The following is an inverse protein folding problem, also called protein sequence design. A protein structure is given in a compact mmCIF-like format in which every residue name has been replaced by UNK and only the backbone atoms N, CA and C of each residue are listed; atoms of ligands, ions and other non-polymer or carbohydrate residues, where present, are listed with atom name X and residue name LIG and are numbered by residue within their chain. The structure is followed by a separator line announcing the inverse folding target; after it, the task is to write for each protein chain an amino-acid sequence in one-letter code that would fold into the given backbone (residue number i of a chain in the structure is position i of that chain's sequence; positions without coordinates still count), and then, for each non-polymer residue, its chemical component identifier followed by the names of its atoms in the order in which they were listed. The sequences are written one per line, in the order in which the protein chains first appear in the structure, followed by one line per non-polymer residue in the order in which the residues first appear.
data_IF_455010912067
#
_entry.id   IF_455010912067
#
_cell.length_a   1.000
_cell.length_b   1.000
_cell.length_c   1.000
_cell.angle_alpha   90.00
_cell.angle_beta   90.00
_cell.angle_gamma   90.00
#
_symmetry.space_group_name_H-M   'P 1'
#
loop_
_entity.id
_entity.type
_entity.pdbx_description
1 polymer ?
#
# COMPACT_ATOMS: atom_id res chain seq x y z
N UNK A 1 -20.37 -6.03 2.56
CA UNK A 1 -18.98 -5.44 2.69
C UNK A 1 -18.39 -5.86 3.99
N UNK A 2 -19.06 -5.60 5.34
CA UNK A 2 -19.03 -6.12 6.32
C UNK A 2 -18.19 -7.35 6.58
N UNK A 3 -18.52 -8.29 6.56
CA UNK A 3 -18.06 -9.69 6.20
C UNK A 3 -16.32 -9.68 5.80
N UNK A 4 -16.49 -9.35 4.42
CA UNK A 4 -15.04 -9.37 4.28
C UNK A 4 -14.12 -8.87 4.75
N UNK A 5 -14.52 -7.41 5.51
CA UNK A 5 -13.84 -6.86 6.33
C UNK A 5 -13.26 -7.77 7.70
N UNK A 6 -14.35 -8.39 8.19
CA UNK A 6 -14.48 -8.82 9.24
C UNK A 6 -13.37 -10.69 9.26
N UNK A 7 -13.64 -11.02 7.96
CA UNK A 7 -12.74 -11.93 7.26
C UNK A 7 -11.13 -11.60 7.59
N UNK A 8 -10.71 -10.20 6.72
CA UNK A 8 -9.66 -10.11 6.68
C UNK A 8 -9.11 -9.95 8.20
N UNK A 9 -9.91 -9.01 8.99
CA UNK A 9 -9.51 -9.07 9.90
C UNK A 9 -9.15 -9.73 10.69
N UNK A 10 -9.68 -10.88 10.60
CA UNK A 10 -9.67 -11.98 11.42
C UNK A 10 -8.36 -13.03 11.22
N UNK A 11 -8.65 -12.90 9.38
CA UNK A 11 -7.20 -13.66 8.95
C UNK A 11 -5.82 -13.11 9.40
N UNK A 12 -5.56 -11.35 9.45
CA UNK A 12 -4.47 -10.92 9.89
C UNK A 12 -4.14 -10.85 11.71
N UNK A 13 -5.18 -11.17 12.37
CA UNK A 13 -5.18 -11.61 13.79
C UNK A 13 -4.17 -12.74 14.38
N UNK A 14 -5.19 -13.77 13.05
CA UNK A 14 -4.40 -15.47 13.34
C UNK A 14 -3.14 -15.15 12.74
N UNK A 15 -2.82 -14.74 11.91
CA UNK A 15 -1.22 -14.61 11.14
C UNK A 15 -0.59 -13.62 12.87
N UNK A 16 -1.12 -12.59 12.57
CA UNK A 16 0.06 -12.12 14.29
C UNK A 16 0.00 -13.21 15.57
N UNK A 17 -1.08 -13.29 16.03
CA UNK A 17 -0.92 -14.84 16.89
C UNK A 17 -0.03 -15.96 16.61
N UNK A 18 0.01 -16.48 15.66
CA UNK A 18 0.96 -17.43 14.95
C UNK A 18 2.09 -16.91 14.85
N UNK A 19 2.44 -15.53 14.65
CA UNK A 19 3.91 -14.97 14.36
C UNK A 19 4.29 -14.22 16.00
N UNK A 20 3.35 -14.53 17.03
CA UNK A 20 3.31 -13.64 18.00
C UNK A 20 3.46 -14.94 19.31
N UNK A 21 3.12 -16.51 18.77
CA UNK A 21 2.98 -17.33 19.88
C UNK A 21 4.25 -18.59 19.44
N UNK A 22 4.77 -18.10 18.12
CA UNK A 22 6.45 -18.18 18.34
C UNK A 22 7.11 -17.39 18.95
N UNK A 23 7.39 -17.55 20.04
CA UNK A 23 8.47 -16.74 20.91
C UNK A 23 9.87 -16.67 20.75
N UNK A 24 10.47 -17.05 19.47
CA UNK A 24 11.91 -16.76 18.92
C UNK A 24 11.63 -15.26 17.86
N UNK A 25 11.61 -14.58 18.47
CA UNK A 25 11.63 -13.08 17.44
C UNK A 25 12.59 -13.50 16.82
N UNK A 26 14.00 -14.53 17.31
CA UNK A 26 15.20 -14.90 16.23
C UNK A 26 14.84 -15.64 14.62
N UNK A 27 13.87 -16.78 15.19
CA UNK A 27 13.10 -17.27 14.50
C UNK A 27 12.55 -16.49 13.15
N UNK A 28 11.64 -15.79 13.42
CA UNK A 28 10.45 -14.70 12.57
C UNK A 28 11.73 -13.37 11.66
N UNK A 29 12.57 -13.35 12.62
CA UNK A 29 14.34 -12.60 12.22
C UNK A 29 14.59 -13.92 10.72
N UNK A 30 14.53 -14.94 10.95
CA UNK A 30 15.07 -15.81 10.48
C UNK A 30 14.15 -16.04 8.88
N UNK A 31 12.60 -16.67 9.33
CA UNK A 31 12.08 -16.74 8.78
C UNK A 31 11.49 -15.43 7.63
N UNK A 32 11.92 -14.39 7.98
CA UNK A 32 11.51 -12.70 7.20
C UNK A 32 12.61 -12.53 6.50
N UNK A 33 13.82 -13.00 7.13
CA UNK A 33 15.14 -13.04 6.12
C UNK A 33 15.43 -13.89 4.90
N UNK A 34 14.40 -14.96 4.93
CA UNK A 34 14.99 -15.88 4.42
C UNK A 34 13.75 -15.95 3.07
N UNK A 35 12.71 -15.40 3.48
CA UNK A 35 11.37 -15.08 2.85
C UNK A 35 11.44 -14.05 2.21
N UNK A 36 12.02 -12.79 2.68
CA UNK A 36 11.70 -11.46 2.42
C UNK A 36 11.48 -11.13 0.99
N UNK A 37 12.01 -11.44 0.41
CA UNK A 37 11.24 -10.95 -1.28
C UNK A 37 10.16 -11.76 -1.24
N UNK A 38 9.75 -12.83 -1.15
CA UNK A 38 8.38 -13.13 -1.21
C UNK A 38 7.18 -12.56 -0.44
N UNK A 39 7.37 -12.36 0.99
CA UNK A 39 6.93 -11.45 2.20
C UNK A 39 6.27 -10.03 1.58
N UNK A 40 7.77 -9.29 1.03
CA UNK A 40 7.12 -8.09 0.21
C UNK A 40 6.43 -8.20 -1.25
N UNK A 41 6.73 -9.13 -1.55
CA UNK A 41 6.23 -9.41 -2.69
C UNK A 41 4.51 -9.41 -2.96
N UNK A 42 4.12 -10.88 -1.64
CA UNK A 42 3.10 -10.79 -0.99
C UNK A 42 2.24 -9.93 -1.01
N UNK A 43 2.94 -9.19 0.04
CA UNK A 43 1.90 -7.67 0.67
C UNK A 43 1.91 -6.75 -0.33
N UNK A 44 2.66 -6.82 -1.46
CA UNK A 44 2.73 -5.67 -2.83
C UNK A 44 1.12 -5.98 -3.44
N UNK A 45 1.53 -7.60 -3.77
CA UNK A 45 0.37 -8.36 -4.60
C UNK A 45 -1.25 -8.09 -4.07
N UNK A 46 -1.05 -8.38 -2.51
CA UNK A 46 -2.23 -8.19 -1.77
C UNK A 46 -2.82 -6.72 -1.82
N UNK A 47 -1.45 -5.55 -1.76
CA UNK A 47 -2.19 -3.92 -1.71
C UNK A 47 -2.83 -3.80 -2.89
N UNK A 48 -1.97 -4.08 -4.29
CA UNK A 48 -2.64 -4.20 -5.48
C UNK A 48 -4.42 -4.75 -5.69
N UNK A 49 -4.50 -5.93 -5.14
CA UNK A 49 -5.62 -6.21 -5.44
C UNK A 49 -6.88 -6.14 -4.71
N UNK A 50 -6.42 -5.37 -3.56
CA UNK A 50 -7.37 -4.38 -2.36
C UNK A 50 -7.88 -3.35 -3.05
N UNK A 51 -6.36 -2.38 -3.32
CA UNK A 51 -6.75 -1.16 -4.06
C UNK A 51 -7.57 -1.27 -5.50
N UNK A 52 -7.11 -2.34 -6.43
CA UNK A 52 -8.47 -2.44 -7.04
C UNK A 52 -9.37 -3.27 -6.80
N UNK A 53 -10.06 -3.53 -6.18
CA UNK A 53 -11.28 -3.88 -5.76
C UNK A 53 -11.63 -2.67 -4.96
N UNK A 54 -10.73 -1.62 -4.48
CA UNK A 54 -11.69 -0.65 -3.77
C UNK A 54 -12.13 0.51 -4.64
N UNK A 55 -11.15 0.43 -5.40
CA UNK A 55 -11.67 1.41 -6.97
C UNK A 55 -12.53 1.15 -7.46
N UNK A 56 -12.66 -0.18 -7.71
CA UNK A 56 -13.72 -0.62 -8.80
C UNK A 56 -15.19 -1.06 -7.29
N UNK A 57 -15.29 -0.85 -6.91
CA UNK A 57 -16.29 -0.76 -5.86
C UNK A 57 -16.63 1.10 -5.84
N UNK A 58 -15.79 1.42 -5.39
CA UNK A 58 -15.91 3.10 -5.42
C UNK A 58 -16.51 3.91 -6.94
N UNK A 59 -15.71 3.74 -7.92
CA UNK A 59 -16.69 3.65 -9.16
C UNK A 59 -17.71 3.29 -10.21
N UNK A 60 -18.21 2.03 -9.30
CA UNK A 60 -19.17 1.09 -9.66
C UNK A 60 -19.14 0.47 -10.91
N UNK A 61 -17.78 -0.10 -10.72
CA UNK A 61 -17.29 -0.58 -12.86
C UNK A 61 -17.54 -2.22 -12.04
N UNK A 62 -18.44 -2.35 -13.29
CA UNK A 62 -18.87 -3.61 -13.49
C UNK A 62 -17.48 -4.36 -13.97
N UNK A 63 -16.89 -5.25 -13.11
CA UNK A 63 -15.94 -6.25 -13.57
C UNK A 63 -16.30 -7.58 -14.00
N UNK A 64 -17.67 -7.93 -14.09
CA UNK A 64 -18.20 -8.81 -14.47
C UNK A 64 -18.41 -9.47 -16.42
N UNK A 65 -17.97 -8.08 -17.20
CA UNK A 65 -17.83 -8.01 -18.53
C UNK A 65 -16.60 -7.61 -18.70
N UNK A 66 -16.09 -8.15 -19.83
CA UNK A 66 -14.85 -7.96 -20.65
C UNK A 66 -14.21 -6.61 -21.02
N UNK A 67 -15.58 -5.85 -21.17
CA UNK A 67 -15.52 -4.54 -21.35
C UNK A 67 -15.32 -3.91 -20.15
N UNK A 68 -16.07 -3.64 -19.02
CA UNK A 68 -15.74 -3.72 -17.58
C UNK A 68 -14.59 -3.62 -16.89
N UNK A 69 -13.90 -5.07 -17.31
CA UNK A 69 -12.61 -5.30 -17.02
C UNK A 69 -11.53 -4.32 -17.67
N UNK A 70 -11.65 -3.87 -18.89
CA UNK A 70 -11.02 -2.91 -19.70
C UNK A 70 -10.95 -1.82 -19.06
N UNK A 71 -12.20 -1.41 -18.40
CA UNK A 71 -12.79 -0.08 -18.27
C UNK A 71 -12.29 -0.06 -16.68
N UNK A 72 -12.09 -1.12 -15.67
CA UNK A 72 -11.77 -0.90 -14.58
C UNK A 72 -9.96 -0.84 -14.27
N UNK A 73 -9.24 -1.79 -15.38
CA UNK A 73 -7.75 -1.47 -15.46
C UNK A 73 -7.63 -0.23 -15.74
N UNK A 74 -8.36 0.60 -16.75
CA UNK A 74 -7.91 2.09 -17.35
C UNK A 74 -8.02 2.75 -15.93
N UNK A 75 -8.89 3.23 -15.29
CA UNK A 75 -9.30 3.58 -13.79
C UNK A 75 -7.93 3.38 -13.07
N UNK A 76 -8.17 2.18 -12.74
CA UNK A 76 -6.83 1.86 -11.82
C UNK A 76 -5.23 2.23 -12.37
N UNK A 77 -5.10 2.19 -13.60
CA UNK A 77 -3.57 2.87 -14.42
C UNK A 77 -3.51 4.74 -13.92
N UNK A 78 -4.55 4.62 -14.34
CA UNK A 78 -5.00 6.69 -13.76
C UNK A 78 -5.02 7.05 -11.95
N UNK A 79 -5.79 6.29 -11.42
CA UNK A 79 -5.17 6.38 -9.96
C UNK A 79 -3.39 5.87 -9.29
N UNK A 80 -3.14 4.93 -10.05
CA UNK A 80 -1.54 4.85 -10.22
C UNK A 80 -0.94 6.12 -9.98
N UNK A 81 -1.15 6.05 -11.36
CA UNK A 81 -0.59 7.37 -12.08
C UNK A 81 -0.59 8.71 -10.73
N UNK A 82 -1.76 8.81 -10.18
CA UNK A 82 -1.96 10.18 -9.56
C UNK A 82 -1.57 9.79 -8.36
N UNK A 83 -1.20 8.54 -7.65
CA UNK A 83 -0.35 8.39 -6.35
C UNK A 83 1.02 8.53 -6.67
N UNK A 84 1.22 8.44 -7.80
CA UNK A 84 2.85 8.63 -7.78
C UNK A 84 3.38 10.13 -8.67
N UNK A 85 2.29 10.82 -8.76
CA UNK A 85 2.42 11.96 -8.74
C UNK A 85 2.47 12.69 -7.43
N UNK A 86 1.45 12.23 -6.90
CA UNK A 86 1.23 12.86 -5.40
C UNK A 86 2.66 12.49 -4.05
N UNK A 87 3.30 10.90 -4.72
CA UNK A 87 4.45 10.58 -3.86
C UNK A 87 5.37 11.92 -4.23
N UNK A 88 5.43 11.95 -5.53
CA UNK A 88 6.58 13.12 -6.17
C UNK A 88 6.67 14.28 -5.68
N UNK A 89 5.10 14.78 -5.45
CA UNK A 89 5.02 16.39 -5.22
C UNK A 89 5.34 16.37 -3.61
N UNK A 90 4.73 15.29 -2.84
CA UNK A 90 5.48 15.39 -1.44
C UNK A 90 7.04 15.59 -1.09
N UNK A 91 7.19 14.49 -2.03
CA UNK A 91 8.64 14.36 -1.70
C UNK A 91 9.62 15.32 -2.10
N UNK A 92 8.83 15.91 -3.94
CA UNK A 92 9.82 17.39 -3.99
C UNK A 92 9.58 18.66 -3.15
N UNK A 93 8.13 18.67 -2.39
CA UNK A 93 8.28 19.77 -1.22
C UNK A 93 9.48 19.33 -0.03
N UNK A 94 9.31 18.45 0.79
CA UNK A 94 10.56 17.83 1.57
C UNK A 94 11.91 18.48 0.77
N UNK A 95 11.90 17.99 -0.06
CA UNK A 95 13.75 18.45 -0.86
C UNK A 95 13.43 19.98 -0.52
N UNK A 96 12.45 21.00 -1.42
CA UNK A 96 12.64 22.59 -1.54
C UNK A 96 12.86 22.82 0.08
N UNK A 97 11.87 22.03 0.87
CA UNK A 97 11.75 22.47 2.38
C UNK A 97 13.37 22.65 3.43
N UNK A 98 14.16 21.84 2.81
CA UNK A 98 15.54 21.25 3.79
C UNK A 98 16.41 22.33 2.75
N UNK A 99 16.36 22.87 1.42
CA UNK A 99 17.56 23.65 0.62
C UNK A 99 17.29 25.24 0.98
N UNK A 100 16.28 25.71 1.13
CA UNK A 100 15.58 27.06 1.61
C UNK A 100 16.50 27.46 2.79
N UNK A 101 17.68 27.83 3.13
CA UNK A 101 18.11 28.42 4.04
C UNK A 101 17.18 29.72 4.94
N UNK A 102 17.21 29.28 6.02
CA UNK A 102 16.11 30.57 6.49
C UNK A 102 16.73 32.03 6.43
N UNK A 103 16.16 32.90 5.88
CA UNK A 103 17.03 34.18 5.66
C UNK A 103 17.82 34.60 6.92
N UNK A 104 19.03 34.76 6.88
CA UNK A 104 20.01 35.17 8.10
C UNK A 104 19.10 36.68 8.34
N UNK A 105 17.94 37.26 8.91
CA UNK A 105 17.62 38.28 9.53
C UNK A 105 18.76 38.56 10.58
N UNK A 106 20.16 38.97 10.47
CA UNK A 106 21.16 39.62 10.36
C UNK A 106 22.29 40.38 10.25
N UNK A 107 20.99 41.86 10.46
CA UNK A 107 21.44 43.09 10.15
C UNK A 107 21.89 43.42 11.45
N UNK A 108 22.68 43.73 12.00
CA UNK A 108 23.68 44.34 13.21
C UNK A 108 25.08 44.51 13.16
#
# INVERSE_FOLDING_TARGET
MAVSWLLLALLVVIVLLVAFKSQDLMFLLVLVKKYMFFIVFLVIVLFLVFSFTHISNTQGLDVSSSKGVANAVKVYIFWIGDVVGNVARSTGYFIKQDWVPAPVNGTG
#
